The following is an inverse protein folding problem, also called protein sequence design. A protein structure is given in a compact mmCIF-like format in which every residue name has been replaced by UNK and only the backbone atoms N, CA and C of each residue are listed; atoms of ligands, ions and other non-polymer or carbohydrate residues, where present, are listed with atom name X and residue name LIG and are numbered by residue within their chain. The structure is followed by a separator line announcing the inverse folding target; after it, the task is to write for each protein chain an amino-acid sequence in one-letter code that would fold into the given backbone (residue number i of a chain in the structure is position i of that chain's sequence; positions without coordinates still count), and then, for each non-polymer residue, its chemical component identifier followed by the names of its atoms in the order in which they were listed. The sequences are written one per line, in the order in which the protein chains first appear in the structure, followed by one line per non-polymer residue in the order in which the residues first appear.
data_IF_281638726473
#
_entry.id   IF_281638726473
#
_cell.length_a   1.000
_cell.length_b   1.000
_cell.length_c   1.000
_cell.angle_alpha   90.00
_cell.angle_beta   90.00
_cell.angle_gamma   90.00
#
_symmetry.space_group_name_H-M   'P 1'
#
loop_
_entity.id
_entity.type
_entity.pdbx_description
1 polymer ?
#
# COMPACT_ATOMS: atom_id res chain seq x y z
N UNK A 1 5.47 3.08 -28.33
CA UNK A 1 5.37 4.21 -27.37
C UNK A 1 4.29 3.96 -26.18
N UNK A 2 4.63 3.53 -25.36
CA UNK A 2 3.93 3.25 -24.19
C UNK A 2 2.94 5.01 -23.94
N UNK A 3 2.21 4.87 -24.25
CA UNK A 3 0.93 5.67 -24.69
C UNK A 3 0.01 6.01 -22.93
N UNK A 4 0.97 6.70 -22.39
CA UNK A 4 1.24 7.08 -20.71
C UNK A 4 0.48 8.21 -20.17
N UNK A 5 -0.34 8.85 -19.94
CA UNK A 5 -0.46 10.28 -19.17
C UNK A 5 -0.17 10.45 -17.96
N UNK A 6 0.28 11.51 -17.78
CA UNK A 6 0.73 12.04 -15.86
C UNK A 6 -0.35 13.24 -15.85
N UNK A 7 -0.98 13.30 -14.82
CA UNK A 7 -1.71 14.02 -14.48
C UNK A 7 -1.93 14.19 -12.87
N UNK A 8 -1.75 15.26 -12.36
CA UNK A 8 -1.32 15.53 -10.58
C UNK A 8 -0.92 14.20 -10.08
N UNK A 9 0.40 13.92 -10.83
CA UNK A 9 0.95 13.06 -10.34
C UNK A 9 0.60 11.76 -10.31
N UNK A 10 -0.70 11.32 -10.91
CA UNK A 10 -1.13 9.72 -11.24
C UNK A 10 -0.90 9.51 -13.02
N UNK A 11 -0.63 8.03 -12.93
CA UNK A 11 0.04 7.54 -14.27
C UNK A 11 -1.57 7.08 -14.47
N UNK A 12 -2.31 7.66 -15.98
CA UNK A 12 -3.40 7.47 -16.80
C UNK A 12 -3.11 6.72 -18.05
N UNK A 13 -3.27 5.10 -18.20
CA UNK A 13 -3.40 4.36 -19.20
C UNK A 13 -4.57 4.32 -20.30
N UNK A 14 -4.61 4.58 -21.86
CA UNK A 14 -5.61 4.89 -22.21
C UNK A 14 -6.89 4.17 -21.76
N UNK A 15 -6.64 3.02 -21.59
CA UNK A 15 -7.58 2.00 -21.25
C UNK A 15 -8.34 1.89 -19.68
N UNK A 16 -7.81 2.79 -18.75
CA UNK A 16 -7.76 3.08 -17.55
C UNK A 16 -7.78 1.76 -16.51
N UNK A 17 -6.70 1.19 -17.15
CA UNK A 17 -6.28 -0.20 -16.00
C UNK A 17 -5.45 -0.36 -15.11
N UNK A 18 -4.55 0.99 -14.96
CA UNK A 18 -3.73 1.97 -13.90
C UNK A 18 -2.80 0.64 -13.51
N UNK A 19 -2.05 -0.63 -14.80
CA UNK A 19 -1.34 -1.18 -14.33
C UNK A 19 0.26 -0.61 -14.04
N UNK A 20 0.12 0.77 -14.84
CA UNK A 20 1.76 0.84 -14.38
C UNK A 20 1.58 2.09 -13.03
N UNK A 21 0.90 3.09 -13.37
CA UNK A 21 -0.05 3.29 -11.32
C UNK A 21 0.30 2.22 -10.17
N UNK A 22 -0.45 1.06 -10.52
CA UNK A 22 -0.37 0.20 -9.20
C UNK A 22 1.46 -0.24 -9.31
N UNK A 23 1.76 -0.57 -9.94
CA UNK A 23 3.47 -0.80 -10.00
C UNK A 23 4.48 0.34 -9.68
N UNK A 24 4.27 1.20 -10.16
CA UNK A 24 4.62 2.47 -9.41
C UNK A 24 4.54 2.37 -8.01
N UNK A 25 3.04 2.89 -7.47
CA UNK A 25 2.86 2.76 -5.82
C UNK A 25 3.38 1.65 -5.55
N UNK A 26 3.63 0.50 -5.83
CA UNK A 26 4.52 -0.63 -5.21
C UNK A 26 5.64 -0.64 -5.01
N UNK A 27 6.19 0.00 -6.26
CA UNK A 27 8.26 0.35 -5.94
C UNK A 27 8.26 1.42 -5.20
N UNK A 28 7.44 2.79 -4.83
CA UNK A 28 7.45 3.64 -4.00
C UNK A 28 7.81 3.09 -2.74
N UNK A 29 6.78 1.79 -2.39
CA UNK A 29 6.45 1.33 -1.03
C UNK A 29 7.89 0.38 -0.45
N UNK A 30 8.17 -0.62 -1.62
CA UNK A 30 8.89 -1.07 -1.54
C UNK A 30 10.86 0.04 -1.46
N UNK A 31 11.21 0.93 -1.79
CA UNK A 31 11.71 1.71 -1.79
C UNK A 31 11.76 2.73 -0.58
N UNK A 32 10.43 2.96 0.32
CA UNK A 32 10.83 3.23 1.68
C UNK A 32 11.10 2.44 2.77
N UNK A 33 10.59 0.99 2.41
CA UNK A 33 10.83 -0.54 3.59
C UNK A 33 12.17 -0.04 3.39
N UNK A 34 12.74 -0.46 1.98
CA UNK A 34 14.59 -0.73 2.54
C UNK A 34 15.30 0.46 3.05
N UNK A 35 14.39 1.46 3.25
CA UNK A 35 15.07 3.07 3.91
C UNK A 35 14.36 2.96 5.09
N UNK A 36 13.51 2.18 5.75
CA UNK A 36 13.15 1.66 6.94
C UNK A 36 13.83 1.11 7.81
N UNK A 37 14.08 -0.20 6.99
CA UNK A 37 14.77 -1.16 7.66
C UNK A 37 16.52 -0.35 8.38
N UNK A 38 16.81 0.53 7.53
CA UNK A 38 17.94 1.20 7.77
C UNK A 38 17.91 2.05 9.33
N UNK A 39 16.68 2.94 9.09
CA UNK A 39 16.83 3.18 9.90
C UNK A 39 16.27 2.48 11.70
N UNK A 40 16.16 1.59 11.42
CA UNK A 40 15.08 0.23 12.37
C UNK A 40 15.95 -0.42 13.16
N UNK A 41 17.33 0.31 13.02
CA UNK A 41 18.67 -0.36 13.56
C UNK A 41 18.34 -0.65 14.94
N UNK A 42 19.14 -2.17 15.85
CA UNK A 42 18.64 -2.02 17.17
C UNK A 42 20.06 -1.44 18.43
N UNK A 43 20.42 -1.03 17.14
CA UNK A 43 21.75 -0.23 18.02
C UNK A 43 21.86 1.43 16.95
N UNK A 44 21.69 2.47 17.54
CA UNK A 44 21.44 3.37 17.44
C UNK A 44 20.74 3.93 16.01
N UNK A 45 19.39 3.04 16.35
CA UNK A 45 18.37 3.34 15.21
C UNK A 45 17.31 4.17 15.76
N UNK A 46 16.44 4.19 15.02
CA UNK A 46 15.22 5.21 15.32
C UNK A 46 14.03 4.53 16.62
N UNK A 47 13.40 4.86 17.27
CA UNK A 47 12.33 4.84 18.09
C UNK A 47 10.64 4.26 17.06
N UNK A 48 10.43 2.80 17.62
CA UNK A 48 9.45 2.38 16.77
C UNK A 48 7.87 3.32 16.39
N UNK A 49 7.66 3.81 17.49
CA UNK A 49 6.60 5.28 17.50
C UNK A 49 7.02 6.38 16.18
N UNK A 50 8.40 7.08 16.59
CA UNK A 50 8.40 7.56 14.98
C UNK A 50 8.57 6.62 13.58
N UNK A 51 9.41 5.62 13.31
CA UNK A 51 8.81 4.88 12.39
C UNK A 51 7.70 5.29 11.88
N UNK A 52 6.63 4.06 12.82
CA UNK A 52 5.23 4.61 12.61
C UNK A 52 4.54 5.68 12.03
N UNK A 53 5.15 6.68 12.35
CA UNK A 53 4.62 7.89 12.47
C UNK A 53 4.65 8.82 11.05
N UNK A 54 6.52 8.54 10.48
CA UNK A 54 6.91 8.45 9.52
C UNK A 54 6.26 7.71 8.06
N UNK A 55 5.65 6.46 8.73
CA UNK A 55 4.91 5.32 7.61
C UNK A 55 3.62 5.93 7.12
N UNK A 56 2.91 6.48 8.34
CA UNK A 56 1.56 6.81 8.27
C UNK A 56 1.47 8.75 7.06
N UNK A 57 2.56 9.17 7.66
CA UNK A 57 2.72 10.39 6.98
C UNK A 57 3.11 10.59 5.65
N UNK A 58 4.00 10.05 5.29
CA UNK A 58 4.87 9.71 4.12
C UNK A 58 4.40 8.48 3.17
N UNK A 59 4.79 7.43 3.95
CA UNK A 59 4.25 5.97 2.99
C UNK A 59 3.09 5.79 2.43
N UNK A 60 2.14 5.87 3.41
CA UNK A 60 1.11 6.01 3.03
C UNK A 60 0.19 6.84 2.52
N UNK A 61 0.64 8.14 2.55
CA UNK A 61 0.31 9.24 1.84
C UNK A 61 0.78 9.21 0.44
N UNK A 62 2.20 8.53 0.12
CA UNK A 62 2.59 8.35 -1.06
C UNK A 62 2.13 7.49 -1.82
N UNK A 63 1.94 6.17 -1.81
CA UNK A 63 1.60 4.96 -1.92
C UNK A 63 -0.23 5.12 -2.57
N UNK A 64 -1.04 5.52 -1.45
CA UNK A 64 -2.44 5.54 -1.63
C UNK A 64 -3.12 6.70 -2.45
N UNK A 65 -2.13 7.78 -2.30
CA UNK A 65 -2.57 9.21 -3.04
C UNK A 65 -2.98 8.96 -4.08
N UNK A 66 -4.25 9.05 -4.64
CA UNK A 66 -5.36 8.88 -5.90
C UNK A 66 -5.96 7.26 -5.95
N UNK A 67 -5.91 6.76 -4.38
CA UNK A 67 -6.24 5.26 -4.30
C UNK A 67 -7.71 5.18 -4.67
N UNK A 68 -8.48 5.94 -4.58
CA UNK A 68 -10.32 6.23 -5.03
C UNK A 68 -10.56 6.13 -6.44
N UNK A 69 -8.96 6.24 -7.14
CA UNK A 69 -8.92 6.74 -9.18
C UNK A 69 -8.97 5.40 -9.48
N UNK A 70 -7.90 4.71 -8.65
CA UNK A 70 -7.30 3.60 -9.20
C UNK A 70 -7.36 2.04 -9.11
N UNK A 71 -8.25 2.18 -7.63
CA UNK A 71 -8.51 1.10 -6.69
C UNK A 71 -9.91 1.28 -6.15
N UNK A 72 -11.04 0.23 -6.90
CA UNK A 72 -12.51 0.47 -6.89
C UNK A 72 -12.68 0.01 -5.39
N UNK A 73 -13.77 0.96 -4.71
CA UNK A 73 -13.77 0.47 -3.35
C UNK A 73 -14.58 -1.05 -3.30
N UNK A 74 -14.33 -1.84 -2.65
CA UNK A 74 -14.81 -3.42 -2.32
C UNK A 74 -16.28 -3.22 -2.03
N UNK A 75 -16.55 -1.99 -1.54
CA UNK A 75 -18.32 -2.29 -0.92
C UNK A 75 -19.36 -1.37 -1.44
N UNK A 76 -19.20 -0.67 -2.84
CA UNK A 76 -20.19 -0.27 -3.40
C UNK A 76 -20.47 -0.82 -4.33
N UNK A 77 -22.21 -1.42 -3.93
CA UNK A 77 -22.87 -2.24 -4.88
C UNK A 77 -23.53 -1.70 -6.04
N UNK A 78 -23.12 -0.84 -6.17
CA UNK A 78 -23.79 -0.04 -7.68
C UNK A 78 -22.48 0.18 -9.19
N UNK A 79 -21.31 -1.13 -8.68
CA UNK A 79 -20.48 -0.65 -9.74
C UNK A 79 -20.34 -2.14 -10.21
N UNK A 80 -21.71 -3.23 -10.33
CA UNK A 80 -21.16 -4.38 -11.04
C UNK A 80 -21.35 -4.10 -12.72
N UNK A 81 -20.62 -3.81 -13.16
CA UNK A 81 -20.45 -4.14 -14.62
C UNK A 81 -19.71 -5.14 -14.89
N UNK A 82 -20.55 -6.05 -16.39
CA UNK A 82 -20.30 -7.30 -16.48
C UNK A 82 -19.04 -7.48 -16.83
N UNK A 83 -17.75 -6.94 -16.90
CA UNK A 83 -16.61 -6.97 -16.92
C UNK A 83 -15.58 -6.97 -15.97
N UNK A 84 -15.80 -6.97 -15.02
CA UNK A 84 -15.64 -6.65 -13.30
C UNK A 84 -14.76 -7.88 -12.91
N UNK A 85 -14.88 -8.73 -13.24
CA UNK A 85 -14.28 -10.38 -12.28
C UNK A 85 -12.36 -10.13 -12.56
N UNK A 86 -11.84 -9.82 -13.81
CA UNK A 86 -10.51 -10.12 -14.47
C UNK A 86 -10.00 -8.38 -13.56
N UNK A 87 -10.93 -7.31 -14.03
CA UNK A 87 -10.07 -6.18 -12.90
C UNK A 87 -10.54 -6.11 -11.40
N UNK A 88 -11.44 -6.58 -10.99
CA UNK A 88 -11.43 -6.95 -9.46
C UNK A 88 -10.05 -7.81 -8.92
N UNK A 89 -9.96 -8.93 -9.54
CA UNK A 89 -9.28 -10.07 -9.68
C UNK A 89 -7.42 -8.91 -10.02
N UNK A 90 -7.05 -8.27 -10.45
CA UNK A 90 -6.17 -7.35 -10.39
C UNK A 90 -5.73 -6.46 -9.35
N UNK A 91 -6.90 -5.65 -9.02
CA UNK A 91 -7.07 -4.85 -7.60
C UNK A 91 -6.73 -5.59 -6.53
N UNK A 92 -7.67 -6.53 -6.43
CA UNK A 92 -7.14 -7.82 -5.34
C UNK A 92 -5.95 -7.99 -5.27
N UNK A 93 -5.00 -8.48 -6.28
CA UNK A 93 -3.75 -8.71 -5.96
C UNK A 93 -2.53 -7.23 -6.02
N UNK A 94 -3.37 -5.90 -6.29
CA UNK A 94 -2.69 -4.76 -5.74
C UNK A 94 -2.57 -4.74 -4.66
N UNK A 95 -4.13 -4.62 -4.17
CA UNK A 95 -4.23 -4.54 -2.64
C UNK A 95 -3.65 -5.74 -1.99
N UNK A 96 -3.11 -7.38 -2.15
CA UNK A 96 -2.27 -8.22 -1.62
C UNK A 96 -1.09 -7.61 -1.40
N UNK A 97 -0.56 -6.58 -2.39
CA UNK A 97 0.84 -6.64 -2.36
C UNK A 97 1.29 -5.17 -1.47
N UNK A 98 0.38 -3.77 -1.67
CA UNK A 98 0.45 -3.31 -0.39
C UNK A 98 0.25 -3.79 0.90
N UNK A 99 -0.40 -4.81 1.37
CA UNK A 99 -0.76 -5.33 2.52
C UNK A 99 0.78 -5.89 2.81
N UNK A 100 1.12 -6.82 1.62
CA UNK A 100 2.53 -6.96 1.80
C UNK A 100 3.59 -5.97 2.39
N UNK A 101 3.19 -4.92 2.05
CA UNK A 101 4.53 -3.79 2.10
C UNK A 101 3.94 -3.20 3.71
N UNK A 102 2.75 -3.20 3.83
CA UNK A 102 2.26 -2.70 5.31
C UNK A 102 2.53 -3.94 6.59
N UNK A 103 2.72 -5.26 6.19
CA UNK A 103 3.04 -6.41 6.91
C UNK A 103 4.55 -5.91 7.31
N UNK A 104 5.49 -5.63 6.09
CA UNK A 104 6.93 -5.37 6.17
C UNK A 104 7.20 -4.58 7.04
N UNK A 105 6.34 -3.29 7.08
CA UNK A 105 7.02 -2.41 7.96
C UNK A 105 6.18 -2.46 9.46
N UNK A 106 5.20 -3.26 9.59
CA UNK A 106 4.52 -3.86 11.31
C UNK A 106 5.96 -4.57 11.71
N UNK A 107 6.60 -5.30 11.01
CA UNK A 107 7.58 -6.03 12.00
C UNK A 107 8.69 -5.16 11.72
N UNK A 108 9.27 -4.41 11.07
CA UNK A 108 10.06 -3.15 11.37
C UNK A 108 9.52 -2.36 12.82
N UNK A 109 8.39 -2.18 13.11
CA UNK A 109 7.70 -1.00 14.13
C UNK A 109 7.80 -2.29 14.98
N UNK A 110 7.44 -3.30 15.14
CA UNK A 110 7.20 -4.36 16.23
C UNK A 110 8.47 -5.08 17.17
N UNK A 111 8.77 -5.61 15.93
CA UNK A 111 10.31 -6.38 16.34
C UNK A 111 9.64 -7.60 16.08
N UNK A 112 8.63 -8.07 15.43
CA UNK A 112 7.95 -9.44 15.62
C UNK A 112 8.85 -10.70 14.98
N UNK A 113 8.43 -11.86 15.06
CA UNK A 113 8.76 -12.75 14.26
C UNK A 113 8.29 -12.73 13.16
N UNK A 114 8.87 -13.27 12.19
CA UNK A 114 7.91 -13.38 10.38
C UNK A 114 6.83 -14.01 10.24
N UNK A 115 7.05 -15.27 11.45
CA UNK A 115 5.85 -15.92 11.31
C UNK A 115 4.43 -15.32 12.17
N UNK A 116 4.68 -14.63 12.88
CA UNK A 116 3.52 -13.67 13.71
C UNK A 116 2.19 -13.16 12.49
N UNK A 117 0.86 -13.52 12.98
CA UNK A 117 -0.09 -13.43 11.77
C UNK A 117 -0.21 -11.90 11.35
N UNK A 118 -0.55 -11.33 10.52
CA UNK A 118 -0.62 -10.25 9.98
C UNK A 118 -1.61 -9.68 11.17
N UNK A 119 -2.53 -9.87 11.33
CA UNK A 119 -4.07 -9.17 12.42
C UNK A 119 -3.35 -8.80 13.23
N UNK A 120 -2.70 -9.53 14.28
CA UNK A 120 -1.84 -9.32 15.32
C UNK A 120 -0.84 -8.22 15.19
N UNK A 121 0.15 -7.95 14.21
CA UNK A 121 0.66 -7.10 13.82
C UNK A 121 0.47 -5.83 13.50
N UNK A 122 -0.67 -5.31 13.02
CA UNK A 122 -1.31 -4.39 12.46
C UNK A 122 -2.02 -3.75 14.24
N UNK A 123 -2.08 -4.99 15.07
CA UNK A 123 -2.90 -4.23 16.38
C UNK A 123 -1.66 -3.87 17.02
N UNK A 124 -0.95 -4.51 17.13
CA UNK A 124 0.16 -3.71 18.04
C UNK A 124 1.11 -2.92 17.69
N UNK A 125 0.77 -2.84 15.96
CA UNK A 125 1.13 -1.75 15.59
C UNK A 125 0.56 -0.34 15.39
N UNK A 126 -0.80 -0.71 16.07
CA UNK A 126 -1.84 0.50 15.65
C UNK A 126 -1.51 0.72 14.45
N UNK A 127 -1.75 -0.09 13.12
CA UNK A 127 -2.03 0.18 12.33
C UNK A 127 -3.37 -0.34 11.67
N UNK A 128 -4.05 -0.04 10.70
CA UNK A 128 -5.54 -0.13 10.07
C UNK A 128 -5.14 -0.88 8.66
N UNK A 129 -5.79 -2.39 8.68
CA UNK A 129 -5.15 -3.13 7.96
C UNK A 129 -5.56 -2.43 6.06
N UNK A 130 -4.82 -2.55 5.39
CA UNK A 130 -4.77 -1.94 4.35
C UNK A 130 -6.14 -1.99 3.38
N UNK A 131 -6.81 -3.19 3.20
CA UNK A 131 -8.02 -3.55 3.07
C UNK A 131 -9.67 -2.44 3.19
N UNK A 132 -9.50 -1.99 4.70
CA UNK A 132 -9.84 -1.10 5.20
C UNK A 132 -9.30 0.24 5.09
N UNK A 133 -7.94 0.45 5.21
CA UNK A 133 -7.03 1.52 5.07
C UNK A 133 -7.59 2.51 3.51
N UNK A 134 -8.06 1.86 2.61
CA UNK A 134 -8.63 1.90 1.30
C UNK A 134 -9.78 2.46 1.29
N UNK A 135 -10.92 1.84 1.97
CA UNK A 135 -12.31 1.91 1.63
C UNK A 135 -12.57 3.08 2.55
N UNK A 136 -11.74 3.99 3.03
CA UNK A 136 -12.04 5.34 4.16
C UNK A 136 -12.34 6.42 3.28
#
# INVERSE_FOLDING_TARGET
VKNVMKLLGLLFDRELRFKEQSAAAVAKGQAWISQFRRLSRTTGGVEASHVREWYIATLMSGMLYGADVFLTPQHHPGAASRDSSVRKKLQRAVVGKLASIQRQVALIITGALPSTPTDLLDIHADLLPMSLAIDK
#
